data_IF_129885370023
#
_entry.id   IF_129885370023
#
_cell.length_a   1.000
_cell.length_b   1.000
_cell.length_c   1.000
_cell.angle_alpha   90.00
_cell.angle_beta   90.00
_cell.angle_gamma   90.00
#
_symmetry.space_group_name_H-M   'P 1'
#
loop_
_entity.id
_entity.type
_entity.pdbx_description
1 polymer ?
#
# COMPACT_ATOMS: atom_id res chain seq x y z
N UNK A 1 19.37 -8.95 -8.34
CA UNK A 1 18.25 -9.65 -7.83
C UNK A 1 17.37 -8.58 -7.31
N UNK A 2 16.34 -8.33 -7.97
CA UNK A 2 15.02 -7.55 -7.37
C UNK A 2 13.73 -8.25 -6.47
N UNK A 3 12.93 -7.64 -5.60
CA UNK A 3 12.53 -7.90 -4.81
C UNK A 3 10.87 -7.26 -5.06
N UNK A 4 9.94 -7.86 -5.02
CA UNK A 4 8.39 -7.07 -5.03
C UNK A 4 8.24 -6.37 -3.44
N UNK A 5 7.42 -5.89 -2.90
CA UNK A 5 7.27 -5.46 -1.55
C UNK A 5 5.87 -4.71 -1.53
N UNK A 6 4.86 -5.12 -0.40
CA UNK A 6 4.32 -4.14 0.09
C UNK A 6 4.36 -4.14 1.33
N UNK A 7 4.90 -3.01 2.00
CA UNK A 7 4.90 -2.54 3.70
C UNK A 7 4.11 -1.96 4.08
N UNK A 8 3.48 -2.18 5.43
CA UNK A 8 1.76 -1.84 6.27
C UNK A 8 2.35 -1.55 7.34
N UNK A 9 1.94 -0.60 7.81
CA UNK A 9 1.90 -0.12 9.48
C UNK A 9 0.24 -0.03 9.61
N UNK A 10 -0.31 -0.88 10.73
CA UNK A 10 -1.50 -0.19 11.01
C UNK A 10 -1.88 0.29 12.64
N UNK A 11 -2.14 1.79 12.48
CA UNK A 11 -2.17 2.64 13.98
C UNK A 11 -4.13 2.02 14.26
N UNK A 12 -4.30 1.53 15.22
CA UNK A 12 -5.24 0.78 15.77
C UNK A 12 -6.06 2.11 16.83
N UNK A 13 -5.27 3.44 17.04
CA UNK A 13 -5.47 4.08 17.72
C UNK A 13 -6.34 4.90 17.20
N UNK A 14 -6.29 5.04 15.78
CA UNK A 14 -6.64 6.62 14.60
C UNK A 14 -7.54 5.34 13.65
N UNK A 15 -7.46 4.46 13.70
CA UNK A 15 -8.13 3.08 12.35
C UNK A 15 -7.48 3.41 11.20
N UNK A 16 -6.08 3.84 10.76
CA UNK A 16 -5.15 3.89 9.68
C UNK A 16 -4.33 3.01 9.49
N UNK A 17 -4.33 2.55 7.82
CA UNK A 17 -2.84 1.99 7.62
C UNK A 17 -1.89 2.94 6.88
N UNK A 18 -1.54 2.89 7.14
CA UNK A 18 0.13 3.50 6.33
C UNK A 18 0.39 2.62 5.40
N UNK A 19 0.45 2.53 4.06
CA UNK A 19 1.03 1.73 2.66
C UNK A 19 2.34 2.20 2.32
N UNK A 20 3.76 1.50 2.28
CA UNK A 20 4.20 1.27 1.10
C UNK A 20 4.27 0.80 -0.12
N UNK A 21 4.60 0.79 -1.11
CA UNK A 21 4.59 -0.13 -2.09
C UNK A 21 5.81 -0.35 -3.10
N UNK A 22 6.37 -1.26 -3.39
CA UNK A 22 7.89 -1.22 -4.03
C UNK A 22 7.48 -2.24 -5.30
N UNK A 23 6.77 -2.05 -5.98
CA UNK A 23 6.33 -2.67 -7.45
C UNK A 23 5.52 -3.75 -7.27
N UNK A 24 5.44 -4.20 -6.08
CA UNK A 24 3.99 -5.28 -5.53
C UNK A 24 3.07 -4.87 -6.16
N UNK A 25 1.70 -5.78 -6.52
CA UNK A 25 0.27 -5.90 -7.35
C UNK A 25 -0.18 -4.94 -6.17
N UNK A 26 -0.91 -3.82 -6.69
CA UNK A 26 -1.85 -3.10 -6.33
C UNK A 26 -2.97 -3.58 -4.94
N UNK A 27 -2.90 -2.98 -3.79
CA UNK A 27 -3.86 -3.86 -2.64
C UNK A 27 -5.30 -3.28 -3.25
N UNK A 28 -6.18 -4.61 -3.08
CA UNK A 28 -8.04 -3.75 -3.00
C UNK A 28 -8.32 -3.93 -1.97
N UNK A 29 -9.28 -2.48 -1.85
CA UNK A 29 -9.90 -2.21 -0.74
C UNK A 29 -11.31 -2.17 -0.71
N UNK A 30 -11.83 -2.87 -0.28
CA UNK A 30 -12.80 -3.30 0.07
C UNK A 30 -13.04 -2.27 1.02
N UNK A 31 -14.71 -1.31 0.71
CA UNK A 31 -15.66 -0.46 1.34
C UNK A 31 -16.63 -0.91 1.73
N UNK A 32 -16.89 -0.86 2.89
CA UNK A 32 -17.99 -1.65 3.07
C UNK A 32 -19.08 -0.48 3.40
N UNK A 33 -19.02 0.11 3.36
CA UNK A 33 -20.59 1.56 3.52
C UNK A 33 -21.38 1.70 1.77
N UNK A 34 -19.97 1.52 1.16
CA UNK A 34 -20.33 1.66 -0.63
C UNK A 34 -20.63 0.49 -1.40
N UNK A 35 -20.17 -0.62 -0.55
CA UNK A 35 -20.13 -1.35 -0.91
C UNK A 35 -19.18 -1.98 -2.47
N UNK A 36 -18.23 -1.35 -2.73
CA UNK A 36 -17.47 -0.76 -3.51
C UNK A 36 -15.73 -1.86 -3.22
N UNK A 37 -14.84 -2.04 -4.28
CA UNK A 37 -13.95 -2.22 -4.30
C UNK A 37 -13.00 -1.06 -5.46
N UNK A 38 -11.90 -0.61 -4.50
CA UNK A 38 -10.71 -0.17 -5.51
C UNK A 38 -9.56 -0.62 -5.15
N UNK A 39 -8.29 -0.17 -6.87
CA UNK A 39 -7.45 -0.40 -6.50
C UNK A 39 -6.53 0.53 -5.80
N UNK A 40 -5.82 0.01 -4.74
CA UNK A 40 -4.72 1.23 -4.12
C UNK A 40 -3.39 1.32 -4.63
N UNK A 41 -2.77 2.42 -5.17
CA UNK A 41 -1.98 2.30 -6.64
C UNK A 41 -1.30 3.20 -6.38
N UNK A 42 -0.62 3.39 -4.99
CA UNK A 42 0.99 4.71 -4.80
C UNK A 42 1.96 4.10 -5.49
N UNK A 43 2.60 5.19 -5.71
CA UNK A 43 4.09 4.94 -6.33
C UNK A 43 5.03 4.13 -5.71
N UNK A 44 5.62 3.51 -6.71
CA UNK A 44 6.76 2.57 -6.20
C UNK A 44 7.78 1.94 -7.07
N UNK A 45 9.09 1.86 -7.05
CA UNK A 45 9.79 0.68 -7.39
C UNK A 45 10.09 -0.25 -6.83
N UNK A 46 10.23 -1.74 -7.68
CA UNK A 46 10.74 -2.13 -7.17
C UNK A 46 11.96 -2.52 -6.13
N UNK A 47 12.19 -3.30 -5.29
CA UNK A 47 13.53 -2.92 -4.69
C UNK A 47 14.69 -4.03 -5.09
N UNK A 48 16.23 -2.77 -5.30
CA UNK A 48 17.16 -3.30 -6.38
C UNK A 48 17.37 -3.17 -7.63
N UNK A 49 16.82 -2.38 -8.20
CA UNK A 49 17.14 -1.75 -9.37
C UNK A 49 17.72 -0.29 -9.76
N UNK A 50 17.69 0.72 -8.73
CA UNK A 50 18.25 1.83 -8.70
C UNK A 50 19.47 1.63 -7.43
N UNK A 51 20.49 2.86 -7.49
CA UNK A 51 21.02 3.45 -6.58
C UNK A 51 20.38 3.71 -5.45
N UNK A 52 19.25 4.11 -4.90
CA UNK A 52 18.50 4.50 -3.91
C UNK A 52 17.53 5.59 -4.56
N UNK A 53 18.37 6.26 -4.61
CA UNK A 53 17.88 8.13 -5.21
C UNK A 53 16.52 8.13 -5.98
N UNK A 54 15.80 7.18 -6.60
CA UNK A 54 14.79 6.93 -7.26
C UNK A 54 13.77 6.32 -6.59
N UNK A 55 13.64 5.52 -6.06
CA UNK A 55 13.09 4.71 -5.00
C UNK A 55 12.88 5.68 -3.94
N UNK A 56 14.14 6.40 -3.38
CA UNK A 56 13.43 7.02 -2.20
C UNK A 56 12.45 8.44 -2.66
N UNK A 57 12.80 8.87 -3.47
CA UNK A 57 12.00 9.64 -4.19
C UNK A 57 10.52 9.32 -4.22
N UNK A 58 10.28 8.63 -4.93
CA UNK A 58 8.57 7.72 -5.30
C UNK A 58 8.22 6.57 -4.77
N UNK A 59 8.99 6.36 -3.67
CA UNK A 59 8.73 5.12 -2.25
C UNK A 59 8.07 5.92 -1.40
N UNK A 60 7.19 6.20 -1.15
CA UNK A 60 6.48 7.08 -0.47
C UNK A 60 5.18 6.43 0.86
N UNK A 61 5.17 7.18 2.06
CA UNK A 61 3.76 6.83 2.90
C UNK A 61 2.68 6.82 1.93
N UNK A 62 1.89 5.87 2.08
CA UNK A 62 -0.01 6.05 1.72
C UNK A 62 -0.44 5.89 3.06
N UNK A 63 -1.19 7.00 3.40
CA UNK A 63 -2.12 6.74 4.22
C UNK A 63 -4.04 6.27 4.03
N UNK A 64 -4.28 5.30 4.47
CA UNK A 64 -5.78 5.13 4.08
C UNK A 64 -6.58 4.66 5.53
N UNK A 65 -7.60 5.63 5.32
CA UNK A 65 -8.83 5.71 6.55
C UNK A 65 -8.86 4.06 6.86
N UNK A 66 -9.09 2.82 7.67
CA UNK A 66 -10.58 2.07 7.14
C UNK A 66 -11.37 2.40 8.27
N UNK A 67 -12.88 2.37 7.86
CA UNK A 67 -13.42 2.50 8.46
C UNK A 67 -14.17 0.85 8.83
N UNK A 68 -15.28 0.88 9.80
CA UNK A 68 -15.52 -0.24 10.88
C UNK A 68 -16.13 -1.41 9.37
N UNK A 69 -15.38 -2.52 9.30
CA UNK A 69 -15.85 -3.54 8.11
C UNK A 69 -15.63 -3.68 6.60
N UNK A 70 -14.36 -1.96 6.78
CA UNK A 70 -13.73 -1.75 5.46
C UNK A 70 -12.58 -3.15 5.59
N UNK A 71 -11.95 -3.43 4.31
CA UNK A 71 -10.93 -4.64 4.18
C UNK A 71 -10.01 -4.46 2.96
N UNK A 72 -8.99 -4.31 3.77
CA UNK A 72 -7.93 -4.13 2.77
C UNK A 72 -6.67 -5.59 2.64
N UNK A 73 -7.03 -6.06 1.24
CA UNK A 73 -6.81 -7.41 0.48
C UNK A 73 -5.24 -7.10 0.25
N UNK A 74 -3.82 -8.15 0.19
CA UNK A 74 -3.05 -7.71 -0.17
C UNK A 74 -2.96 -9.48 -0.44
N UNK A 75 -2.17 -9.66 -2.01
CA UNK A 75 -2.14 -11.13 -2.75
C UNK A 75 -0.46 -10.83 -3.66
N UNK A 76 -0.19 -12.02 -3.56
CA UNK A 76 1.23 -12.11 -4.74
C UNK A 76 1.10 -13.35 -5.46
#
# INVERSE_FOLDING_TARGET
MFISMAYLVVDHSVGSVTLARAGHDAPLLYRRVQQTVELIKPPGMVVGIDSGSVFDRITNDFAIRLEQGDCLVLYT
#
